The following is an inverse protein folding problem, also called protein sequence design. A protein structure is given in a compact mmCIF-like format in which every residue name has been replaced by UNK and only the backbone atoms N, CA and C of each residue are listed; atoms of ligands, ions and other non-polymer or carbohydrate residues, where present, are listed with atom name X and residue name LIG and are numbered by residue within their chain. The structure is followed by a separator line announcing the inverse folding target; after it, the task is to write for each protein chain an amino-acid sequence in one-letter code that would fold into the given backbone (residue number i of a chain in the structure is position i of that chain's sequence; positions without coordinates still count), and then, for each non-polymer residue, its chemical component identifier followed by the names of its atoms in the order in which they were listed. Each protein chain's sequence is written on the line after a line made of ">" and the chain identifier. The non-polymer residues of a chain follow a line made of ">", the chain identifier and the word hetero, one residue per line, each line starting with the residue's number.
data_IF_456220405626
#
_entry.id   IF_456220405626
#
_cell.length_a   1.000
_cell.length_b   1.000
_cell.length_c   1.000
_cell.angle_alpha   90.00
_cell.angle_beta   90.00
_cell.angle_gamma   90.00
#
_symmetry.space_group_name_H-M   'P 1'
#
loop_
_entity.id
_entity.type
_entity.pdbx_description
1 polymer ?
#
# COMPACT_ATOMS: atom_id res chain seq x y z
N UNK A 1 -5.50 -12.65 31.33
CA UNK A 1 -5.00 -12.69 30.09
C UNK A 1 -6.04 -13.16 28.91
N UNK A 2 -6.78 -12.18 28.40
CA UNK A 2 -7.79 -12.99 27.58
C UNK A 2 -7.46 -13.82 26.64
N UNK A 3 -8.05 -14.61 25.95
CA UNK A 3 -7.52 -15.93 24.77
C UNK A 3 -7.16 -14.89 23.37
N UNK A 4 -8.18 -13.92 22.93
CA UNK A 4 -7.76 -12.65 22.50
C UNK A 4 -6.31 -12.25 22.09
N UNK A 5 -6.08 -11.96 23.54
CA UNK A 5 -4.79 -11.16 23.88
C UNK A 5 -3.68 -12.44 23.54
N UNK A 6 -3.85 -13.45 23.85
CA UNK A 6 -2.69 -14.59 24.28
C UNK A 6 -2.29 -14.80 22.53
N UNK A 7 -3.28 -15.01 21.86
CA UNK A 7 -3.28 -14.28 20.43
C UNK A 7 -2.43 -13.98 19.57
N UNK A 8 -3.22 -13.00 19.71
CA UNK A 8 -2.39 -11.23 19.45
C UNK A 8 -1.17 -11.08 19.93
N UNK A 9 -0.22 -11.81 20.74
CA UNK A 9 0.88 -11.71 21.30
C UNK A 9 1.24 -12.77 20.51
N UNK A 10 1.08 -14.21 20.35
CA UNK A 10 1.71 -15.29 19.43
C UNK A 10 1.69 -14.45 18.13
N UNK A 11 0.68 -13.94 17.43
CA UNK A 11 1.00 -13.57 15.82
C UNK A 11 2.46 -12.54 15.80
N UNK A 12 2.55 -11.74 16.89
CA UNK A 12 3.25 -10.93 17.29
C UNK A 12 4.96 -11.40 17.33
N UNK A 13 5.10 -12.64 18.21
CA UNK A 13 6.49 -12.38 18.63
C UNK A 13 6.73 -14.15 17.40
N UNK A 14 5.89 -14.82 17.06
CA UNK A 14 6.19 -16.40 16.43
C UNK A 14 5.79 -15.91 14.73
N UNK A 15 5.09 -15.49 14.66
CA UNK A 15 4.61 -15.14 13.25
C UNK A 15 4.97 -13.53 12.65
N UNK A 16 5.75 -12.73 13.51
CA UNK A 16 6.19 -11.38 13.22
C UNK A 16 5.22 -10.76 12.01
N UNK A 17 3.55 -10.97 12.15
CA UNK A 17 2.86 -10.40 11.56
C UNK A 17 3.08 -8.74 11.55
N UNK A 18 2.99 -8.07 10.39
CA UNK A 18 3.18 -6.70 10.65
C UNK A 18 2.26 -5.63 11.62
N UNK A 19 2.75 -4.97 12.33
CA UNK A 19 2.03 -4.09 13.21
C UNK A 19 0.52 -3.75 12.70
N UNK A 20 0.20 -3.30 11.54
CA UNK A 20 -1.15 -3.31 10.52
C UNK A 20 -2.14 -4.23 10.96
N UNK A 21 -1.40 -4.96 10.58
CA UNK A 21 -2.50 -6.50 10.05
C UNK A 21 -2.65 -7.28 12.03
N UNK A 22 -1.52 -6.98 12.82
CA UNK A 22 -1.97 -6.52 14.29
C UNK A 22 -2.93 -6.09 14.71
N UNK A 23 -3.32 -4.90 14.63
CA UNK A 23 -4.33 -3.73 14.68
C UNK A 23 -5.70 -3.80 14.03
N UNK A 24 -5.24 -4.45 12.95
CA UNK A 24 -6.50 -4.66 12.32
C UNK A 24 -7.53 -6.20 13.04
N UNK A 25 -6.48 -7.21 13.50
CA UNK A 25 -7.10 -8.46 13.81
C UNK A 25 -7.47 -8.09 15.00
N UNK A 26 -6.82 -7.27 16.03
CA UNK A 26 -7.60 -6.44 17.35
C UNK A 26 -8.74 -5.90 17.33
N UNK A 27 -8.99 -5.06 16.80
CA UNK A 27 -10.51 -4.16 15.93
C UNK A 27 -11.48 -5.06 15.56
N UNK A 28 -10.83 -6.40 14.79
CA UNK A 28 -11.80 -7.08 14.75
C UNK A 28 -12.40 -8.17 15.78
N UNK A 29 -11.09 -8.53 16.73
CA UNK A 29 -11.68 -9.65 17.45
C UNK A 29 -12.23 -9.57 18.98
N UNK A 30 -12.03 -7.59 19.24
CA UNK A 30 -12.44 -6.93 20.02
C UNK A 30 -14.20 -6.66 19.79
N UNK A 31 -14.45 -6.58 18.86
CA UNK A 31 -15.70 -6.39 18.10
C UNK A 31 -16.10 -7.52 17.95
N UNK A 32 -15.68 -8.83 17.89
CA UNK A 32 -16.37 -10.30 18.66
C UNK A 32 -16.79 -10.20 20.10
N UNK A 33 -15.58 -10.08 20.38
CA UNK A 33 -15.68 -9.87 22.10
C UNK A 33 -17.16 -9.12 22.40
N UNK A 34 -16.78 -7.49 22.32
CA UNK A 34 -18.01 -6.90 22.85
C UNK A 34 -19.38 -7.30 21.91
N UNK A 35 -19.62 -7.46 20.84
CA UNK A 35 -20.86 -8.49 20.85
C UNK A 35 -21.08 -9.85 21.70
N UNK A 36 -20.16 -10.56 22.22
CA UNK A 36 -20.41 -12.07 22.99
C UNK A 36 -20.36 -11.18 24.50
N UNK A 37 -20.29 -10.65 24.99
CA UNK A 37 -20.25 -9.85 26.42
C UNK A 37 -21.82 -9.70 26.66
N UNK A 38 -22.65 -8.93 26.32
CA UNK A 38 -23.89 -8.98 26.54
C UNK A 38 -24.89 -10.28 26.75
N UNK A 39 -24.38 -11.27 25.95
CA UNK A 39 -24.82 -12.59 25.91
C UNK A 39 -24.45 -13.89 26.76
N UNK A 40 -23.18 -13.00 27.46
CA UNK A 40 -22.50 -13.86 28.69
C UNK A 40 -21.75 -15.23 28.49
N UNK A 41 -21.60 -14.95 27.40
CA UNK A 41 -20.51 -16.39 26.54
C UNK A 41 -19.39 -15.72 26.23
N UNK A 42 -18.29 -16.87 26.69
CA UNK A 42 -17.01 -16.60 26.55
C UNK A 42 -16.52 -16.90 24.99
N UNK A 43 -15.41 -15.70 23.95
CA UNK A 43 -15.61 -15.99 22.85
C UNK A 43 -15.02 -17.45 22.56
N UNK A 44 -14.52 -17.92 23.10
CA UNK A 44 -14.06 -19.36 22.88
C UNK A 44 -15.12 -20.58 22.91
N UNK A 45 -16.08 -20.05 23.41
CA UNK A 45 -17.67 -20.81 23.62
C UNK A 45 -18.71 -20.90 22.54
N UNK A 46 -18.38 -20.01 21.97
CA UNK A 46 -19.28 -19.54 20.40
C UNK A 46 -18.84 -20.48 19.29
N UNK A 47 -20.52 -21.02 19.34
CA UNK A 47 -20.79 -21.86 18.12
C UNK A 47 -20.92 -21.36 16.69
N UNK A 48 -21.17 -22.39 15.81
CA UNK A 48 -21.10 -21.82 14.07
C UNK A 48 -22.10 -20.94 13.84
N UNK A 49 -23.56 -20.91 14.76
CA UNK A 49 -24.82 -20.00 14.94
C UNK A 49 -24.39 -18.62 14.98
N UNK A 50 -23.74 -18.54 16.90
CA UNK A 50 -23.05 -17.56 17.18
C UNK A 50 -22.46 -16.94 16.31
N UNK A 51 -20.98 -17.28 15.77
CA UNK A 51 -20.23 -16.69 15.22
C UNK A 51 -21.27 -15.98 13.26
N UNK A 52 -21.96 -16.96 12.81
CA UNK A 52 -22.81 -16.26 11.54
C UNK A 52 -23.75 -15.36 12.50
N UNK A 53 -24.10 -15.24 13.09
CA UNK A 53 -24.99 -14.03 13.23
C UNK A 53 -24.22 -12.69 14.03
N UNK A 54 -23.43 -13.13 14.48
CA UNK A 54 -21.93 -11.67 14.33
C UNK A 54 -21.78 -11.15 13.40
N UNK A 55 -21.97 -12.21 12.12
CA UNK A 55 -21.37 -11.15 10.71
C UNK A 55 -22.42 -10.84 10.33
N UNK A 56 -23.79 -10.98 10.29
CA UNK A 56 -25.03 -10.69 10.01
C UNK A 56 -25.09 -9.62 10.68
N UNK A 57 -25.17 -9.45 12.29
CA UNK A 57 -25.15 -8.52 12.75
C UNK A 57 -24.32 -6.96 12.50
N UNK A 58 -22.86 -7.34 12.16
CA UNK A 58 -21.91 -5.94 11.72
C UNK A 58 -22.87 -5.73 10.06
N UNK A 59 -22.91 -7.12 9.62
CA UNK A 59 -23.72 -6.63 8.05
C UNK A 59 -24.64 -5.42 8.14
N UNK A 60 -25.87 -5.88 8.89
CA UNK A 60 -26.66 -4.59 9.78
C UNK A 60 -26.49 -3.31 10.39
N UNK A 61 -25.15 -3.44 10.68
CA UNK A 61 -24.64 -2.21 11.35
C UNK A 61 -23.70 -1.31 10.28
N UNK A 62 -23.65 -2.06 8.96
CA UNK A 62 -23.32 -1.04 8.06
C UNK A 62 -22.09 -1.67 7.60
N UNK A 63 -21.12 -2.58 7.99
CA UNK A 63 -20.05 -3.18 7.71
C UNK A 63 -19.72 -3.32 5.97
N UNK A 64 -18.98 -2.68 5.62
CA UNK A 64 -18.70 -3.51 3.86
C UNK A 64 -18.91 -5.19 3.82
N UNK A 65 -18.84 -5.61 2.61
CA UNK A 65 -18.58 -7.06 2.35
C UNK A 65 -17.13 -6.77 2.54
N UNK A 66 -16.17 -6.04 2.09
CA UNK A 66 -14.73 -6.46 2.72
C UNK A 66 -14.10 -6.49 3.74
N UNK A 67 -14.72 -5.70 4.45
CA UNK A 67 -14.86 -5.74 5.68
C UNK A 67 -15.04 -7.02 7.18
N UNK A 68 -16.12 -7.25 6.43
CA UNK A 68 -16.83 -8.64 7.01
C UNK A 68 -15.97 -9.84 6.72
N UNK A 69 -15.76 -9.88 5.33
CA UNK A 69 -14.75 -10.71 4.79
C UNK A 69 -13.29 -10.63 5.81
N UNK A 70 -12.75 -9.61 5.98
CA UNK A 70 -11.66 -9.74 7.12
C UNK A 70 -11.63 -9.87 8.42
N UNK A 71 -12.48 -9.35 9.00
CA UNK A 71 -13.22 -9.55 10.14
C UNK A 71 -13.53 -11.37 10.11
N UNK A 72 -14.47 -11.79 9.01
CA UNK A 72 -14.18 -13.32 9.26
C UNK A 72 -13.00 -14.48 9.10
N UNK A 73 -11.67 -13.46 8.58
CA UNK A 73 -10.63 -13.78 8.49
C UNK A 73 -9.59 -13.85 9.62
N UNK A 74 -10.30 -12.40 10.31
CA UNK A 74 -9.33 -12.43 11.99
C UNK A 74 -10.38 -13.78 12.68
N UNK A 75 -11.13 -13.61 13.27
CA UNK A 75 -12.09 -14.97 13.36
C UNK A 75 -11.72 -16.29 13.10
N UNK A 76 -11.45 -16.99 11.77
CA UNK A 76 -10.78 -18.20 11.24
C UNK A 76 -9.65 -18.31 11.76
N UNK A 77 -8.93 -17.26 12.10
CA UNK A 77 -7.14 -17.13 12.25
C UNK A 77 -7.49 -17.09 14.07
N UNK A 78 -7.62 -17.16 14.63
CA UNK A 78 -8.49 -17.01 16.13
C UNK A 78 -8.57 -18.35 16.29
N UNK A 79 -9.78 -18.72 15.60
CA UNK A 79 -10.01 -20.28 16.04
C UNK A 79 -9.54 -21.63 15.47
N UNK A 80 -9.01 -21.29 14.44
CA UNK A 80 -7.35 -22.19 14.45
C UNK A 80 -6.40 -22.11 15.26
N UNK A 81 -6.32 -21.10 16.04
CA UNK A 81 -4.86 -21.01 16.96
C UNK A 81 -5.71 -21.78 18.17
N UNK A 82 -6.76 -21.68 18.64
CA UNK A 82 -7.37 -22.46 20.07
C UNK A 82 -7.44 -23.54 19.63
N UNK A 83 -7.88 -24.10 18.21
CA UNK A 83 -7.90 -25.24 17.40
C UNK A 83 -6.43 -26.05 18.17
N UNK A 84 -5.56 -25.86 17.48
CA UNK A 84 -4.11 -26.39 17.78
C UNK A 84 -3.86 -26.33 18.76
N UNK A 85 -3.91 -25.16 19.96
CA UNK A 85 -3.84 -25.05 21.36
C UNK A 85 -4.54 -26.25 21.82
N UNK A 86 -5.13 -27.02 21.81
CA UNK A 86 -6.87 -27.88 22.10
C UNK A 86 -7.69 -27.24 23.23
N UNK A 87 -8.03 -26.12 22.93
CA UNK A 87 -8.88 -25.02 23.74
C UNK A 87 -10.11 -25.27 23.44
N UNK A 88 -10.48 -25.80 21.77
CA UNK A 88 -11.37 -26.22 21.57
C UNK A 88 -11.82 -27.08 20.53
N UNK A 89 -12.78 -28.28 20.24
CA UNK A 89 -12.64 -29.40 19.12
C UNK A 89 -12.98 -28.88 17.97
N UNK A 90 -13.70 -28.13 17.47
CA UNK A 90 -14.18 -27.74 16.28
C UNK A 90 -14.08 -26.08 15.98
N UNK A 91 -13.36 -25.05 14.95
CA UNK A 91 -13.83 -23.94 14.87
C UNK A 91 -14.90 -23.97 14.37
N UNK A 92 -15.63 -22.82 14.87
CA UNK A 92 -16.80 -22.18 14.70
C UNK A 92 -17.12 -21.21 12.67
N UNK A 93 -15.81 -20.85 12.92
CA UNK A 93 -15.70 -19.87 11.87
C UNK A 93 -15.07 -20.92 10.37
N UNK A 94 -14.74 -21.72 10.43
CA UNK A 94 -13.78 -22.50 9.59
C UNK A 94 -14.40 -22.64 8.05
N UNK A 95 -15.96 -23.19 8.16
CA UNK A 95 -17.02 -22.93 6.99
C UNK A 95 -17.90 -21.64 6.43
N UNK A 96 -18.09 -21.07 7.32
CA UNK A 96 -18.79 -19.95 7.12
C UNK A 96 -18.13 -18.93 6.37
N UNK A 97 -19.06 -18.25 4.95
CA UNK A 97 -18.98 -17.41 4.14
C UNK A 97 -19.47 -16.04 4.17
N UNK A 98 -18.54 -15.15 4.33
CA UNK A 98 -18.85 -13.69 4.18
C UNK A 98 -19.26 -13.45 3.02
N UNK A 99 -20.44 -12.33 2.50
CA UNK A 99 -21.02 -11.57 1.31
C UNK A 99 -19.86 -11.52 0.64
N UNK A 100 -20.44 -11.83 -0.32
CA UNK A 100 -19.26 -11.74 -1.70
C UNK A 100 -19.18 -10.17 -1.49
N UNK A 101 -17.92 -9.27 -1.50
CA UNK A 101 -17.59 -8.28 -2.19
C UNK A 101 -17.87 -7.97 -3.61
N UNK A 102 -18.64 -7.26 -4.53
CA UNK A 102 -18.50 -6.86 -5.78
C UNK A 102 -17.23 -6.46 -6.41
N UNK A 103 -16.74 -7.33 -7.55
CA UNK A 103 -15.27 -6.95 -7.82
C UNK A 103 -15.37 -5.98 -8.74
N UNK A 104 -15.04 -4.97 -8.50
CA UNK A 104 -14.75 -3.52 -8.95
C UNK A 104 -13.83 -3.88 -9.65
N UNK A 105 -13.50 -3.46 -11.00
CA UNK A 105 -12.10 -3.40 -11.95
C UNK A 105 -11.66 -2.43 -11.41
N UNK A 106 -10.29 -2.33 -11.30
CA UNK A 106 -9.30 -1.18 -10.72
C UNK A 106 -9.41 0.04 -11.28
N UNK A 107 -9.83 1.02 -11.08
CA UNK A 107 -9.78 2.38 -11.94
C UNK A 107 -7.80 2.64 -11.83
N UNK A 108 -7.67 2.74 -13.19
CA UNK A 108 -6.51 4.01 -13.38
C UNK A 108 -6.85 5.00 -14.00
N UNK A 109 -5.63 5.83 -13.96
CA UNK A 109 -5.63 7.27 -14.43
C UNK A 109 -5.09 6.78 -15.90
N UNK A 110 -5.56 6.94 -16.80
CA UNK A 110 -4.68 7.15 -18.15
C UNK A 110 -3.70 8.22 -18.02
N UNK A 111 -3.07 8.23 -19.20
CA UNK A 111 -1.79 8.57 -19.62
C UNK A 111 -1.76 10.67 -19.16
N UNK A 112 -2.65 10.82 -19.91
CA UNK A 112 -3.13 11.92 -20.25
C UNK A 112 -3.88 12.91 -18.63
N UNK A 113 -4.53 11.69 -17.78
CA UNK A 113 -5.22 12.23 -16.58
C UNK A 113 -3.92 12.09 -15.48
N UNK A 114 -2.86 11.20 -15.83
CA UNK A 114 -1.61 11.23 -14.62
C UNK A 114 -0.58 12.67 -14.92
N UNK A 115 -0.55 12.65 -15.94
CA UNK A 115 -0.07 14.03 -16.67
C UNK A 115 -0.22 15.52 -16.08
N UNK A 116 -2.27 15.49 -16.11
CA UNK A 116 -2.73 16.19 -15.88
C UNK A 116 -2.67 16.31 -13.77
N UNK A 117 -2.29 15.45 -13.25
CA UNK A 117 -1.98 15.62 -12.01
C UNK A 117 -1.03 15.46 -12.14
N UNK A 118 0.52 15.39 -12.41
CA UNK A 118 1.48 15.98 -12.06
C UNK A 118 2.19 17.35 -12.37
N UNK A 119 1.41 17.72 -13.73
CA UNK A 119 2.04 19.20 -14.37
C UNK A 119 0.84 20.25 -13.28
N UNK A 120 0.80 20.37 -12.56
CA UNK A 120 0.45 21.16 -11.33
C UNK A 120 1.49 22.01 -11.16
N UNK A 121 1.40 23.46 -11.38
CA UNK A 121 2.94 24.45 -11.25
C UNK A 121 2.90 24.70 -10.13
N UNK A 122 4.39 24.32 -9.28
CA UNK A 122 4.42 23.95 -7.76
C UNK A 122 4.39 25.56 -7.14
N UNK A 123 3.19 25.56 -6.51
CA UNK A 123 3.43 26.78 -5.32
C UNK A 123 4.08 26.76 -4.54
N UNK A 124 5.68 27.28 -4.30
CA UNK A 124 5.66 27.68 -3.04
C UNK A 124 6.47 26.49 -2.88
N UNK A 125 6.87 26.35 -1.68
CA UNK A 125 8.23 25.01 -1.03
C UNK A 125 6.71 24.10 -0.65
N UNK A 126 5.62 23.50 -0.45
CA UNK A 126 4.71 22.81 -0.52
C UNK A 126 4.34 22.51 -1.80
N UNK A 127 4.19 23.04 -2.63
CA UNK A 127 3.83 22.92 -4.25
C UNK A 127 5.10 21.81 -5.12
N UNK A 128 6.58 22.71 -4.54
CA UNK A 128 7.29 21.69 -5.04
C UNK A 128 7.73 19.91 -4.35
N UNK A 129 7.45 20.28 -2.87
CA UNK A 129 7.62 19.03 -2.15
C UNK A 129 6.16 17.88 -2.47
N UNK A 130 4.94 18.62 -3.26
CA UNK A 130 3.96 17.74 -3.95
C UNK A 130 4.25 17.25 -5.56
N UNK A 131 4.69 18.28 -5.93
CA UNK A 131 5.05 17.60 -7.05
C UNK A 131 6.34 16.77 -7.11
N UNK A 132 7.25 16.68 -6.33
CA UNK A 132 7.95 15.48 -6.11
C UNK A 132 7.48 14.41 -5.56
N UNK A 133 6.80 14.50 -4.90
CA UNK A 133 5.70 13.61 -4.12
C UNK A 133 5.14 12.20 -5.42
N UNK A 134 4.51 13.39 -6.17
CA UNK A 134 3.65 12.81 -7.10
C UNK A 134 4.19 12.30 -8.57
N UNK A 135 5.73 12.55 -8.73
CA UNK A 135 6.54 12.42 -9.98
C UNK A 135 7.12 10.80 -9.16
N UNK A 136 7.46 11.04 -7.66
CA UNK A 136 8.22 9.71 -7.45
C UNK A 136 7.36 8.53 -7.76
N UNK A 137 6.06 8.94 -6.83
CA UNK A 137 4.68 7.82 -6.86
C UNK A 137 4.54 7.34 -8.45
N UNK A 138 4.37 7.97 -9.46
CA UNK A 138 4.02 7.96 -10.54
C UNK A 138 4.76 7.21 -11.74
N UNK A 139 6.34 7.26 -10.98
CA UNK A 139 7.81 6.81 -11.71
C UNK A 139 8.33 5.49 -11.24
N UNK A 140 8.33 5.53 -10.11
CA UNK A 140 8.44 4.16 -9.14
C UNK A 140 7.39 2.82 -9.03
N UNK A 141 6.56 3.25 -8.61
CA UNK A 141 5.71 2.25 -8.50
C UNK A 141 5.57 2.10 -6.86
N UNK A 142 6.32 3.11 -6.11
CA UNK A 142 6.39 2.07 -4.98
C UNK A 142 5.26 2.62 -4.37
N UNK A 143 5.12 1.84 -2.86
CA UNK A 143 3.75 1.74 -2.07
C UNK A 143 4.00 3.15 -1.45
N UNK A 144 2.96 3.56 -0.54
CA UNK A 144 2.20 4.74 0.26
C UNK A 144 3.49 4.27 1.23
N UNK A 145 3.34 3.57 1.69
CA UNK A 145 4.56 3.14 3.36
C UNK A 145 6.20 3.00 3.06
N UNK A 146 6.23 2.63 1.90
CA UNK A 146 7.71 2.90 1.45
C UNK A 146 7.90 4.67 0.95
N UNK A 147 7.26 5.19 0.37
CA UNK A 147 7.41 6.42 0.02
C UNK A 147 7.35 7.26 1.15
N UNK A 148 6.53 7.15 2.11
CA UNK A 148 6.67 7.86 3.65
C UNK A 148 7.72 7.48 4.26
N UNK A 149 8.52 6.28 3.96
CA UNK A 149 10.09 5.96 5.06
C UNK A 149 11.46 6.59 4.13
N UNK A 150 11.18 6.87 2.84
CA UNK A 150 12.31 7.41 2.36
C UNK A 150 12.99 8.41 2.71
N UNK A 151 14.47 8.12 2.94
CA UNK A 151 15.16 9.27 3.48
C UNK A 151 15.95 9.26 2.15
N UNK A 152 17.01 10.98 2.80
CA UNK A 152 17.65 10.73 1.20
C UNK A 152 18.98 10.35 0.66
N UNK A 153 19.52 9.47 1.83
CA UNK A 153 20.37 8.72 1.34
C UNK A 153 19.64 7.32 0.91
N UNK A 154 18.57 7.13 0.61
CA UNK A 154 17.93 6.22 -0.32
C UNK A 154 17.85 6.34 -1.54
N UNK A 155 17.89 7.45 -2.31
CA UNK A 155 17.79 7.85 -3.58
C UNK A 155 19.31 7.95 -4.35
N UNK A 156 19.69 7.32 -4.89
CA UNK A 156 20.75 7.55 -5.73
C UNK A 156 20.54 8.08 -7.54
N UNK A 157 20.34 8.95 -7.50
CA UNK A 157 20.41 10.41 -8.52
C UNK A 157 21.48 10.26 -9.95
N UNK A 158 23.03 9.19 -9.38
CA UNK A 158 23.73 8.98 -10.25
C UNK A 158 23.07 7.62 -10.79
N UNK A 159 22.42 6.88 -10.33
CA UNK A 159 21.92 5.99 -11.22
C UNK A 159 20.12 6.24 -11.87
N UNK A 160 19.72 7.11 -10.92
CA UNK A 160 18.23 6.95 -11.17
C UNK A 160 17.47 5.86 -10.26
N UNK A 161 18.32 5.26 -9.01
CA UNK A 161 17.26 4.24 -8.51
C UNK A 161 17.44 4.86 -6.67
N UNK A 162 16.02 4.08 -6.64
CA UNK A 162 15.35 3.83 -5.00
C UNK A 162 15.85 2.79 -4.41
N UNK A 163 16.81 3.22 -3.26
CA UNK A 163 16.67 1.68 -2.52
C UNK A 163 15.60 1.63 -1.40
N UNK A 164 14.44 0.55 -1.54
CA UNK A 164 13.26 0.26 -0.79
C UNK A 164 13.28 -1.09 0.49
N UNK A 165 13.06 -0.67 1.16
CA UNK A 165 12.86 -2.10 2.40
C UNK A 165 11.23 -2.99 2.14
N UNK A 166 11.27 -3.73 1.66
CA UNK A 166 10.24 -4.82 1.23
C UNK A 166 10.39 -5.87 2.40
N UNK A 167 8.60 -6.40 2.52
CA UNK A 167 8.25 -7.43 3.38
C UNK A 167 9.38 -8.42 3.38
N UNK A 168 9.62 -8.66 4.95
CA UNK A 168 10.78 -9.66 5.49
C UNK A 168 12.30 -9.03 5.05
N UNK A 169 12.32 -7.52 5.51
CA UNK A 169 13.69 -6.91 5.14
C UNK A 169 14.77 -7.00 3.88
N UNK A 170 13.81 -7.60 3.23
CA UNK A 170 14.40 -7.90 1.67
C UNK A 170 14.82 -6.22 0.95
N UNK A 171 16.07 -5.81 0.76
CA UNK A 171 15.59 -4.80 0.04
C UNK A 171 15.89 -5.24 -1.63
N UNK A 172 15.07 -3.66 -2.29
CA UNK A 172 14.77 -3.61 -3.82
C UNK A 172 15.23 -2.90 -4.35
N UNK A 173 16.01 -2.71 -5.25
CA UNK A 173 16.21 -1.23 -6.13
C UNK A 173 14.99 -0.92 -7.16
N UNK A 174 14.50 0.39 -7.57
CA UNK A 174 13.81 0.75 -8.30
C UNK A 174 13.93 1.76 -9.18
N UNK A 175 13.66 1.76 -10.47
CA UNK A 175 13.99 3.25 -10.95
C UNK A 175 13.02 4.16 -10.84
N UNK A 176 13.56 5.74 -10.91
CA UNK A 176 12.69 6.43 -11.13
C UNK A 176 12.98 7.01 -12.52
N UNK A 177 12.61 7.94 -13.46
CA UNK A 177 12.36 8.67 -14.23
C UNK A 177 12.72 10.07 -13.96
N UNK A 178 13.60 10.59 -15.42
CA UNK A 178 14.00 12.50 -15.15
C UNK A 178 13.15 12.82 -14.40
N UNK A 179 11.72 12.84 -15.15
CA UNK A 179 10.89 14.36 -14.40
C UNK A 179 10.90 13.78 -12.81
N UNK A 180 11.21 12.21 -12.27
CA UNK A 180 10.59 11.96 -10.45
C UNK A 180 12.63 12.66 -10.66
N UNK A 181 13.29 13.03 -11.12
CA UNK A 181 14.49 13.22 -10.51
C UNK A 181 15.09 14.69 -10.28
N UNK A 182 14.39 15.70 -11.45
CA UNK A 182 14.32 16.66 -11.94
C UNK A 182 13.46 17.12 -10.41
N UNK A 183 12.38 16.97 -10.13
CA UNK A 183 11.39 17.47 -9.12
C UNK A 183 11.77 17.14 -7.78
N UNK A 184 12.30 15.62 -7.66
CA UNK A 184 13.40 15.28 -6.32
C UNK A 184 14.71 16.16 -5.92
N UNK A 185 15.29 17.05 -7.09
CA UNK A 185 16.50 17.84 -6.53
C UNK A 185 15.95 19.08 -6.57
N UNK A 186 14.97 19.59 -7.17
CA UNK A 186 14.54 20.74 -7.05
C UNK A 186 13.77 20.76 -5.71
N UNK A 187 13.11 19.78 -4.46
CA UNK A 187 12.91 19.91 -3.39
C UNK A 187 14.32 19.41 -2.56
N UNK A 188 14.95 19.03 -2.89
CA UNK A 188 16.52 18.78 -2.31
C UNK A 188 16.57 20.20 -1.73
N UNK A 189 16.91 21.08 -2.63
CA UNK A 189 17.87 22.68 -2.45
C UNK A 189 17.24 23.02 -1.48
N UNK A 190 15.56 23.07 -1.46
CA UNK A 190 14.98 23.68 -0.65
C UNK A 190 14.27 22.82 0.85
N UNK A 191 14.67 21.36 1.07
CA UNK A 191 14.29 20.81 2.45
C UNK A 191 15.72 20.51 3.02
N UNK A 192 16.69 21.38 2.14
CA UNK A 192 18.18 20.89 2.82
C UNK A 192 18.85 19.59 2.81
N UNK A 193 17.82 18.43 2.49
CA UNK A 193 18.28 17.02 1.76
C UNK A 193 19.12 16.14 2.08
N UNK A 194 19.56 16.62 3.39
CA UNK A 194 20.43 15.57 4.46
C UNK A 194 20.11 14.14 4.05
N UNK A 195 21.17 12.95 4.25
CA UNK A 195 21.09 11.67 3.85
C UNK A 195 20.29 11.17 5.14
N UNK A 196 20.18 11.75 6.10
CA UNK A 196 19.36 11.21 7.59
C UNK A 196 17.56 11.73 7.09
N UNK A 197 17.64 12.47 6.85
CA UNK A 197 16.70 13.21 6.92
C UNK A 197 15.49 12.55 6.25
N UNK A 198 14.41 12.38 5.98
CA UNK A 198 12.85 11.72 5.49
C UNK A 198 13.02 12.89 4.11
N UNK A 199 12.89 12.33 3.02
CA UNK A 199 12.69 12.90 1.32
C UNK A 199 11.25 13.56 1.63
N UNK A 200 10.21 13.55 2.56
CA UNK A 200 9.18 14.05 2.95
C UNK A 200 8.88 14.57 4.44
N UNK A 201 9.24 15.09 4.88
CA UNK A 201 9.10 15.38 6.51
C UNK A 201 7.40 16.28 6.75
N UNK A 202 6.92 15.84 7.71
CA UNK A 202 5.81 16.10 8.31
C UNK A 202 6.02 16.98 9.72
N UNK A 203 5.11 17.03 10.36
CA UNK A 203 5.40 17.46 11.75
C UNK A 203 6.55 17.06 13.28
N UNK A 204 6.41 15.56 12.73
CA UNK A 204 6.70 15.02 13.87
C UNK A 204 8.18 13.73 13.43
N UNK A 205 8.79 13.97 12.38
CA UNK A 205 9.10 13.12 11.50
C UNK A 205 8.69 13.05 10.16
N UNK A 206 8.94 11.81 9.54
CA UNK A 206 8.42 11.40 8.48
C UNK A 206 6.71 11.83 7.98
N UNK A 207 6.37 12.45 6.40
CA UNK A 207 5.05 12.38 6.30
C UNK A 207 4.28 10.97 6.36
N UNK A 208 3.21 11.25 7.06
CA UNK A 208 1.70 10.21 7.47
C UNK A 208 1.34 9.89 6.12
N UNK A 209 1.05 8.59 5.99
CA UNK A 209 0.08 7.99 5.07
C UNK A 209 -0.93 8.38 4.81
N UNK A 210 -1.50 9.27 6.08
CA UNK A 210 -3.03 9.86 5.57
C UNK A 210 -2.77 11.46 5.15
N UNK A 211 -1.71 12.01 5.24
CA UNK A 211 -1.17 13.29 5.04
C UNK A 211 -1.55 13.18 3.53
N UNK A 212 -0.05 12.37 3.37
CA UNK A 212 0.09 11.52 1.74
C UNK A 212 -1.61 11.58 0.94
N UNK A 213 -2.52 10.62 1.12
CA UNK A 213 -4.06 10.34 0.96
C UNK A 213 -4.36 11.64 1.00
N UNK A 214 -4.64 12.72 1.67
CA UNK A 214 -5.42 13.83 1.64
C UNK A 214 -4.56 14.57 0.71
N UNK A 215 -2.72 14.79 0.47
CA UNK A 215 -2.98 15.62 -0.67
C UNK A 215 -3.15 15.24 -1.55
N UNK A 216 -3.07 13.89 -2.18
CA UNK A 216 -2.85 13.40 -3.37
C UNK A 216 -4.61 13.95 -3.98
N UNK A 217 -5.68 13.65 -3.06
CA UNK A 217 -6.83 13.72 -3.34
C UNK A 217 -7.18 15.43 -3.63
N UNK A 218 -6.37 16.31 -3.34
CA UNK A 218 -6.77 17.93 -2.83
C UNK A 218 -5.88 18.15 -4.65
N UNK A 219 -4.95 17.54 -4.60
CA UNK A 219 -4.49 17.95 -5.79
C UNK A 219 -5.33 17.36 -7.10
N UNK A 220 -5.71 16.63 -7.13
CA UNK A 220 -6.44 15.78 -8.36
C UNK A 220 -7.56 16.58 -8.54
N UNK A 221 -8.88 17.01 -6.75
CA UNK A 221 -9.32 18.08 -6.87
C UNK A 221 -9.33 19.50 -8.06
N UNK A 222 -8.05 19.91 -7.60
CA UNK A 222 -7.59 21.05 -7.67
C UNK A 222 -7.42 20.72 -9.77
N UNK A 223 -6.58 19.86 -9.88
CA UNK A 223 -6.51 20.04 -11.14
C UNK A 223 -7.87 19.13 -12.39
N UNK A 224 -9.02 18.76 -11.75
CA UNK A 224 -10.20 18.88 -12.32
C UNK A 224 -10.74 17.90 -12.29
N UNK A 225 -9.79 16.60 -12.00
CA UNK A 225 -9.72 14.98 -12.08
C UNK A 225 -11.44 14.76 -11.44
N UNK A 226 -12.18 13.81 -11.98
CA UNK A 226 -13.42 13.46 -11.56
C UNK A 226 -12.79 11.98 -10.74
N UNK A 227 -12.14 11.71 -11.43
CA UNK A 227 -11.56 10.20 -10.24
C UNK A 227 -11.13 10.55 -8.76
N UNK A 228 -11.73 9.74 -8.17
CA UNK A 228 -11.48 9.58 -6.32
C UNK A 228 -9.58 9.08 -6.65
N UNK A 229 -8.83 9.93 -6.76
CA UNK A 229 -7.34 9.53 -7.00
C UNK A 229 -6.84 9.38 -5.52
N UNK A 230 -5.99 8.39 -5.59
CA UNK A 230 -5.35 7.76 -3.90
C UNK A 230 -3.90 7.13 -4.39
N UNK A 231 -2.83 7.05 -3.85
CA UNK A 231 -1.57 6.00 -3.85
C UNK A 231 -2.22 5.06 -4.62
N UNK A 232 -3.13 3.99 -4.16
CA UNK A 232 -2.91 2.45 -5.13
C UNK A 232 -3.20 2.64 -6.74
N UNK A 233 -3.91 3.94 -7.20
CA UNK A 233 -4.21 4.25 -8.00
C UNK A 233 -3.08 4.55 -9.21
N UNK A 234 -2.27 5.93 -9.12
CA UNK A 234 -1.21 5.88 -8.47
C UNK A 234 0.09 4.93 -9.02
N UNK A 235 0.42 4.13 -7.99
CA UNK A 235 0.98 3.01 -8.67
C UNK A 235 0.55 1.49 -9.42
N UNK A 236 -0.74 1.22 -9.59
CA UNK A 236 -1.48 0.90 -10.68
C UNK A 236 -1.54 1.21 -12.23
N UNK A 237 -1.74 2.78 -12.16
CA UNK A 237 -1.32 3.00 -13.57
C UNK A 237 -0.10 3.18 -14.05
N UNK A 238 0.75 3.44 -12.79
CA UNK A 238 2.04 2.84 -13.49
C UNK A 238 2.37 1.54 -14.24
N UNK A 239 1.71 0.43 -13.17
CA UNK A 239 2.50 -0.98 -13.82
C UNK A 239 1.56 -1.22 -14.98
N UNK A 240 -0.23 -0.40 -15.09
CA UNK A 240 -0.25 -0.85 -16.39
C UNK A 240 -0.13 -0.31 -17.48
N UNK A 241 0.57 1.38 -17.49
CA UNK A 241 1.36 2.13 -18.25
C UNK A 241 2.90 1.68 -18.58
N UNK A 242 2.94 0.72 -17.61
CA UNK A 242 5.07 0.43 -17.92
C UNK A 242 4.69 -0.81 -18.64
N UNK A 243 3.13 -1.89 -18.70
CA UNK A 243 2.93 -3.01 -19.00
C UNK A 243 2.74 -2.45 -20.53
N UNK A 244 1.85 -1.65 -20.80
CA UNK A 244 1.44 -1.40 -22.27
C UNK A 244 2.96 -1.30 -22.99
N UNK A 245 3.60 -0.38 -22.59
CA UNK A 245 5.04 0.28 -23.18
C UNK A 245 5.94 -1.04 -23.47
N UNK A 246 6.31 -1.53 -22.59
CA UNK A 246 7.53 -2.68 -22.31
C UNK A 246 6.58 -4.23 -22.32
N UNK A 247 5.85 -4.70 -22.39
CA UNK A 247 5.46 -6.12 -22.90
C UNK A 247 5.51 -6.66 -21.99
N UNK A 248 6.84 -7.06 -21.01
CA UNK A 248 7.46 -7.35 -19.90
C UNK A 248 6.57 -7.60 -18.88
N UNK A 249 5.11 -8.61 -18.68
CA UNK A 249 4.68 -8.77 -17.49
C UNK A 249 5.50 -9.35 -16.33
N UNK A 250 6.80 -10.10 -16.41
CA UNK A 250 7.60 -10.72 -15.44
C UNK A 250 8.29 -9.33 -14.84
N UNK A 251 8.80 -8.33 -15.37
CA UNK A 251 9.74 -7.14 -15.48
C UNK A 251 8.95 -6.06 -14.45
N UNK A 252 7.67 -5.83 -14.76
CA UNK A 252 6.60 -5.02 -13.99
C UNK A 252 6.31 -5.73 -12.66
N UNK A 253 5.69 -7.39 -12.69
CA UNK A 253 5.76 -7.48 -11.05
C UNK A 253 6.84 -7.93 -10.32
N UNK A 254 7.87 -7.72 -10.70
CA UNK A 254 9.17 -7.28 -9.67
C UNK A 254 9.14 -6.26 -9.56
N UNK A 255 9.21 -5.18 -10.59
CA UNK A 255 9.75 -4.12 -9.99
C UNK A 255 8.12 -3.87 -9.10
N UNK A 256 7.51 -4.14 -8.79
CA UNK A 256 6.01 -4.13 -8.39
C UNK A 256 6.26 -4.81 -6.75
N UNK A 257 6.98 -6.00 -6.49
CA UNK A 257 7.61 -6.52 -5.50
C UNK A 257 6.28 -7.35 -4.69
N UNK A 258 5.69 -8.23 -5.71
CA UNK A 258 4.72 -9.04 -5.12
C UNK A 258 5.27 -10.87 -4.80
N UNK A 259 4.58 -10.95 -3.36
CA UNK A 259 5.36 -11.61 -2.22
C UNK A 259 5.21 -13.12 -2.93
N UNK A 260 4.29 -14.08 -3.82
CA UNK A 260 4.05 -15.10 -4.05
C UNK A 260 4.91 -15.50 -4.89
N UNK A 261 6.22 -16.38 -4.70
CA UNK A 261 7.10 -17.43 -4.91
C UNK A 261 7.22 -17.66 -6.61
N UNK A 262 8.81 -17.98 -6.78
CA UNK A 262 9.69 -18.31 -5.92
C UNK A 262 11.05 -18.33 -6.74
N UNK A 263 11.76 -17.21 -6.05
CA UNK A 263 13.35 -16.96 -5.05
C UNK A 263 14.65 -17.38 -7.00
N UNK A 264 15.41 -16.42 -7.12
CA UNK A 264 16.72 -16.48 -6.41
C UNK A 264 17.50 -16.43 -7.94
N UNK A 265 18.00 -15.51 -8.70
CA UNK A 265 19.08 -15.25 -9.99
C UNK A 265 18.37 -15.49 -11.11
N UNK A 266 17.46 -15.13 -11.70
CA UNK A 266 16.81 -15.15 -12.96
C UNK A 266 16.73 -13.53 -12.81
N UNK A 267 17.42 -11.98 -14.01
CA UNK A 267 17.68 -11.15 -13.74
C UNK A 267 17.97 -10.16 -12.94
N UNK A 268 19.83 -10.74 -13.22
CA UNK A 268 20.77 -9.65 -13.55
C UNK A 268 20.85 -9.24 -14.83
N UNK A 269 20.26 -9.53 -15.79
CA UNK A 269 20.14 -8.74 -17.11
C UNK A 269 18.45 -8.12 -17.31
N UNK A 270 17.56 -7.58 -16.51
CA UNK A 270 16.80 -6.67 -16.77
C UNK A 270 17.99 -5.20 -16.41
N UNK A 271 17.98 -4.45 -17.42
CA UNK A 271 18.93 -3.23 -17.12
C UNK A 271 17.68 -2.47 -16.66
N UNK A 272 17.84 -2.32 -15.31
CA UNK A 272 17.16 -0.98 -14.81
C UNK A 272 17.20 0.40 -15.45
N UNK A 273 18.13 0.61 -16.37
CA UNK A 273 17.90 1.81 -17.29
C UNK A 273 17.39 1.94 -18.36
N UNK A 274 16.95 0.14 -18.79
CA UNK A 274 15.98 0.68 -19.91
C UNK A 274 14.44 0.10 -19.34
N UNK A 275 14.26 0.03 -18.44
CA UNK A 275 13.29 0.47 -17.57
C UNK A 275 12.69 2.00 -17.60
N UNK A 276 14.00 2.83 -16.77
CA UNK A 276 13.93 4.11 -16.38
C UNK A 276 13.64 4.53 -18.24
N UNK A 277 14.76 4.40 -19.14
CA UNK A 277 14.11 4.72 -20.48
C UNK A 277 12.99 4.72 -20.75
N UNK A 278 12.10 3.37 -20.94
CA UNK A 278 10.55 2.97 -21.42
C UNK A 278 10.04 4.04 -20.81
N UNK A 279 10.17 4.29 -19.22
CA UNK A 279 9.08 5.27 -18.55
C UNK A 279 9.33 6.48 -19.20
N UNK A 280 10.28 6.61 -19.38
CA UNK A 280 10.91 8.32 -20.03
C UNK A 280 10.03 8.19 -21.50
N UNK A 281 10.30 7.21 -21.93
CA UNK A 281 9.69 7.60 -23.41
C UNK A 281 7.97 7.36 -23.70
N UNK A 282 7.58 6.14 -22.50
CA UNK A 282 6.35 6.11 -22.32
C UNK A 282 5.66 7.66 -21.38
N UNK A 283 6.34 8.04 -20.56
CA UNK A 283 6.02 9.46 -20.13
C UNK A 283 5.42 10.35 -21.18
N UNK A 284 4.40 10.87 -20.90
CA UNK A 284 3.52 11.29 -21.71
C UNK A 284 4.49 13.38 -22.04
N UNK A 285 5.34 13.58 -21.24
CA UNK A 285 5.89 14.65 -21.13
C UNK A 285 7.14 14.43 -22.08
N UNK A 286 7.74 13.06 -22.78
CA UNK A 286 8.72 13.15 -23.16
C UNK A 286 8.12 12.98 -24.88
N UNK A 287 7.04 12.90 -25.34
CA UNK A 287 6.39 13.36 -26.40
C UNK A 287 5.54 14.35 -26.69
N UNK A 288 5.88 15.30 -25.65
CA UNK A 288 6.51 16.78 -26.13
C UNK A 288 7.34 17.24 -26.13
N UNK A 289 7.75 18.04 -27.62
CA UNK A 289 8.93 18.55 -27.94
C UNK A 289 9.40 19.53 -26.78
N UNK A 290 10.52 20.06 -26.47
CA UNK A 290 10.25 21.18 -25.98
C UNK A 290 10.14 22.32 -26.99
N UNK A 291 9.53 23.46 -27.23
CA UNK A 291 9.32 24.65 -27.93
C UNK A 291 10.64 25.17 -27.46
N UNK A 292 11.07 25.57 -28.18
CA UNK A 292 12.64 26.60 -27.73
C UNK A 292 11.49 27.67 -27.59
#
# INVERSE_FOLDING_TARGET
>A
MSAVQQFLQHLQVERRMSAHTLDAYRRDLDALSLWAEPRGVAVEALDVDAVRQFVADEHRRGLSAKSLQRRLSACRSFYAWLLRHGRIEASPAATLKAPRAPRRLPQVLDADEAVQLVELEPEGELGRRDRALLELFYSSGLRLSEVCALTWRDLDFASGLVNVMGKGNRQRRVPFGRPAREALLAWRSESGGLPALPVFPGRNGPISQRAVQVRIRQLAQRQGLFKHVHPHMLRHSFASHILESSGDLRGVQELLGHADIATTQIYTHLDFQHLAKVYDASHPRAKRKPTG
#
